data_IF_969805718897
#
_entry.id   IF_969805718897
#
_cell.length_a   1.000
_cell.length_b   1.000
_cell.length_c   1.000
_cell.angle_alpha   90.00
_cell.angle_beta   90.00
_cell.angle_gamma   90.00
#
_symmetry.space_group_name_H-M   'P 1'
#
loop_
_entity.id
_entity.type
_entity.pdbx_description
1 polymer ?
#
# COMPACT_ATOMS: atom_id res chain seq x y z
N UNK A 1 20.21 29.44 10.47
CA UNK A 1 19.24 29.48 8.80
C UNK A 1 19.72 31.11 8.02
N UNK A 2 20.13 31.55 6.90
CA UNK A 2 20.33 33.01 6.18
C UNK A 2 19.10 32.85 5.80
N UNK A 3 18.78 33.81 6.58
CA UNK A 3 17.05 34.39 6.07
C UNK A 3 17.41 34.56 4.41
N UNK A 4 16.22 33.95 3.58
CA UNK A 4 16.74 34.79 1.99
C UNK A 4 15.98 35.65 1.30
N UNK A 5 14.42 35.82 2.54
CA UNK A 5 13.55 36.75 1.34
C UNK A 5 13.34 37.80 2.99
N UNK A 6 14.24 38.44 3.87
CA UNK A 6 13.72 39.30 4.49
C UNK A 6 14.01 41.14 3.61
N UNK A 7 13.93 41.05 2.42
CA UNK A 7 14.21 42.54 1.45
C UNK A 7 12.80 42.38 0.21
N UNK A 8 11.99 41.44 1.16
CA UNK A 8 10.57 40.92 0.64
C UNK A 8 9.40 41.18 1.52
N UNK A 9 8.15 41.53 0.74
CA UNK A 9 7.13 41.54 2.12
C UNK A 9 6.32 40.27 1.64
N UNK A 10 5.87 39.80 2.56
CA UNK A 10 5.36 38.47 2.90
C UNK A 10 3.75 38.63 2.06
N UNK A 11 3.73 37.62 0.92
CA UNK A 11 3.12 37.38 0.06
C UNK A 11 1.69 36.41 0.31
N UNK A 12 0.50 37.14 0.87
CA UNK A 12 -0.31 36.08 1.37
C UNK A 12 -1.49 35.21 0.10
N UNK A 13 -1.73 34.01 0.30
CA UNK A 13 -2.57 33.32 -0.60
C UNK A 13 -3.92 34.05 -1.52
N UNK A 14 -4.38 35.35 -1.13
CA UNK A 14 -5.09 36.45 -1.99
C UNK A 14 -4.12 37.26 -2.83
N UNK A 15 -3.03 37.23 -2.40
CA UNK A 15 -2.35 37.53 -3.90
C UNK A 15 -2.16 37.32 -4.54
N UNK A 16 -1.67 35.98 -4.64
CA UNK A 16 -1.31 34.89 -5.38
C UNK A 16 -2.48 34.55 -6.09
N UNK A 17 -3.67 34.27 -5.92
CA UNK A 17 -5.15 33.83 -6.36
C UNK A 17 -4.95 35.35 -7.20
N UNK A 18 -5.02 36.57 -7.07
CA UNK A 18 -5.61 38.03 -7.72
C UNK A 18 -4.39 37.53 -9.08
N UNK A 19 -2.87 37.54 -8.81
CA UNK A 19 -2.12 37.43 -9.98
C UNK A 19 -2.54 36.15 -11.07
N UNK A 20 -3.20 35.49 -10.46
CA UNK A 20 -3.11 34.30 -10.99
C UNK A 20 -4.73 34.76 -12.06
N UNK A 21 -5.27 34.43 -11.52
CA UNK A 21 -6.95 35.49 -12.23
C UNK A 21 -6.50 36.58 -13.37
N UNK A 22 -5.64 37.76 -12.60
CA UNK A 22 -5.14 38.03 -14.04
C UNK A 22 -4.42 38.04 -15.19
N UNK A 23 -3.57 36.48 -15.66
CA UNK A 23 -2.82 36.06 -15.75
C UNK A 23 -4.12 35.46 -17.12
N UNK A 24 -5.49 34.94 -16.83
CA UNK A 24 -6.06 34.20 -17.26
C UNK A 24 -6.49 34.34 -17.99
N UNK A 25 -6.24 36.33 -17.99
CA UNK A 25 -6.83 36.90 -19.55
C UNK A 25 -8.34 36.69 -19.52
N UNK A 26 -9.29 36.50 -18.56
CA UNK A 26 -10.84 36.55 -18.65
C UNK A 26 -11.24 35.01 -18.74
N UNK A 27 -10.00 33.96 -18.98
CA UNK A 27 -11.02 32.60 -18.16
C UNK A 27 -11.08 32.32 -16.46
N UNK A 28 -12.40 31.57 -16.78
CA UNK A 28 -13.00 30.97 -15.63
C UNK A 28 -11.48 29.99 -14.71
N UNK A 29 -11.51 30.39 -13.35
CA UNK A 29 -10.46 29.61 -12.31
C UNK A 29 -10.96 28.56 -12.48
N UNK A 30 -11.78 28.51 -12.01
CA UNK A 30 -12.31 27.14 -11.50
C UNK A 30 -12.54 26.00 -12.68
N UNK A 31 -13.02 26.62 -13.58
CA UNK A 31 -13.38 26.20 -15.16
C UNK A 31 -11.34 25.37 -15.42
N UNK A 32 -10.46 26.57 -15.34
CA UNK A 32 -9.74 25.81 -16.03
C UNK A 32 -8.06 25.40 -15.35
N UNK A 33 -8.31 25.83 -14.14
CA UNK A 33 -7.09 25.48 -13.69
C UNK A 33 -7.49 24.71 -12.08
N UNK A 34 -8.99 24.25 -11.95
CA UNK A 34 -9.12 22.95 -11.06
C UNK A 34 -9.20 21.78 -11.45
N UNK A 35 -8.59 21.07 -10.96
CA UNK A 35 -9.00 19.30 -11.20
C UNK A 35 -9.93 18.48 -10.67
N UNK A 36 -10.67 18.37 -10.91
CA UNK A 36 -11.30 17.38 -9.70
C UNK A 36 -11.04 15.93 -10.53
N UNK A 37 -10.75 15.60 -9.08
CA UNK A 37 -10.33 14.31 -9.21
C UNK A 37 -11.67 13.25 -9.66
N UNK A 38 -11.08 11.79 -10.30
CA UNK A 38 -12.82 10.88 -10.31
C UNK A 38 -13.42 10.69 -8.81
N UNK A 39 -12.80 10.93 -7.49
CA UNK A 39 -13.59 11.00 -6.22
C UNK A 39 -14.17 12.21 -6.04
N UNK A 40 -14.41 13.14 -6.90
CA UNK A 40 -15.26 14.50 -6.66
C UNK A 40 -14.34 15.23 -5.83
N UNK A 41 -12.92 15.38 -5.50
CA UNK A 41 -11.89 16.26 -4.79
C UNK A 41 -11.47 17.30 -6.31
N UNK A 42 -11.85 18.45 -5.36
CA UNK A 42 -11.20 19.66 -6.25
C UNK A 42 -9.48 19.81 -5.60
N UNK A 43 -8.61 19.62 -6.54
CA UNK A 43 -6.90 19.64 -6.35
C UNK A 43 -7.23 21.38 -7.12
N UNK A 44 -6.50 22.03 -6.11
CA UNK A 44 -6.56 23.49 -6.16
C UNK A 44 -4.80 23.39 -6.81
N UNK A 45 -4.35 24.00 -7.80
CA UNK A 45 -3.28 24.62 -8.76
C UNK A 45 -2.15 24.90 -7.44
N UNK A 46 -2.34 25.73 -6.25
CA UNK A 46 -1.84 26.09 -5.12
C UNK A 46 -1.94 25.85 -3.80
N UNK A 47 -1.18 25.43 -2.86
CA UNK A 47 -1.36 25.52 -1.41
C UNK A 47 -0.43 26.83 -0.74
N UNK A 48 -1.08 27.32 0.29
CA UNK A 48 -0.81 28.33 1.11
C UNK A 48 -0.95 27.89 2.22
N UNK A 49 0.22 28.21 2.95
CA UNK A 49 0.70 27.96 4.97
C UNK A 49 -0.91 29.31 5.45
N UNK A 50 -1.53 29.94 4.85
CA UNK A 50 -2.44 31.22 5.62
C UNK A 50 -4.07 30.34 5.45
N UNK A 51 -3.80 28.87 4.53
CA UNK A 51 -5.21 28.43 3.76
C UNK A 51 -4.85 26.91 4.62
N UNK A 52 -3.74 26.94 5.38
CA UNK A 52 -3.66 25.49 5.98
C UNK A 52 -4.62 25.27 7.75
N UNK A 53 -5.51 25.19 7.94
CA UNK A 53 -6.20 24.83 9.68
C UNK A 53 -5.53 23.55 10.06
N UNK A 54 -5.11 23.56 10.65
CA UNK A 54 -4.38 22.43 11.95
C UNK A 54 -2.71 21.82 11.92
N UNK A 55 -3.13 20.97 12.63
CA UNK A 55 -1.49 20.68 12.92
C UNK A 55 -1.64 19.14 13.29
N UNK A 56 -1.48 18.37 12.24
CA UNK A 56 -1.23 17.13 12.35
C UNK A 56 -0.18 16.22 12.75
N UNK A 57 -0.30 15.40 14.04
CA UNK A 57 1.10 14.79 14.38
C UNK A 57 0.83 13.92 13.44
N UNK A 58 2.57 13.96 12.48
CA UNK A 58 2.38 12.40 11.73
C UNK A 58 3.45 11.69 12.36
N UNK A 59 2.59 10.71 13.21
CA UNK A 59 3.24 9.33 13.55
C UNK A 59 3.25 8.14 12.57
N UNK A 60 4.53 8.78 11.60
CA UNK A 60 5.15 7.93 10.41
C UNK A 60 5.69 6.95 10.71
N UNK A 61 5.42 5.58 10.59
CA UNK A 61 6.32 4.44 10.36
C UNK A 61 6.66 3.91 8.95
N UNK A 62 7.01 4.77 8.34
CA UNK A 62 7.38 4.93 6.32
C UNK A 62 8.55 3.51 6.32
N UNK A 63 9.49 3.93 7.12
CA UNK A 63 10.64 3.23 7.53
C UNK A 63 10.68 1.88 7.88
N UNK A 64 9.01 1.21 8.00
CA UNK A 64 9.31 -0.10 8.44
C UNK A 64 8.55 -0.53 8.03
N UNK A 65 7.80 -0.37 6.60
CA UNK A 65 7.55 -1.31 5.19
C UNK A 65 8.15 -2.72 4.99
N UNK A 66 7.76 -3.59 4.87
CA UNK A 66 7.98 -4.97 4.61
C UNK A 66 8.12 -4.98 2.69
N UNK A 67 9.14 -5.56 2.43
CA UNK A 67 9.11 -6.27 0.93
C UNK A 67 8.37 -7.74 0.63
N UNK A 68 7.57 -7.34 0.29
CA UNK A 68 6.22 -9.00 -0.01
C UNK A 68 6.46 -8.92 -1.32
N UNK A 69 6.30 -10.05 -1.51
CA UNK A 69 6.96 -11.06 -2.91
C UNK A 69 5.54 -11.87 -2.76
N UNK A 70 4.73 -11.27 -4.23
CA UNK A 70 3.20 -11.91 -4.62
C UNK A 70 3.75 -12.94 -5.81
N UNK A 71 3.72 -14.10 -4.96
CA UNK A 71 3.57 -15.83 -6.02
C UNK A 71 2.17 -16.29 -6.07
N UNK A 72 1.75 -16.40 -7.64
CA UNK A 72 0.62 -17.15 -8.11
C UNK A 72 0.64 -18.70 -7.87
N UNK A 73 0.00 -19.38 -7.21
CA UNK A 73 0.70 -20.80 -6.96
C UNK A 73 -0.08 -21.76 -8.22
N UNK A 74 0.92 -22.09 -9.22
CA UNK A 74 0.14 -23.40 -9.97
C UNK A 74 0.40 -24.60 -9.73
N UNK A 75 1.74 -24.46 -9.58
CA UNK A 75 2.71 -25.99 -9.31
C UNK A 75 3.55 -25.40 -7.90
N UNK A 76 3.24 -26.61 -7.57
CA UNK A 76 3.68 -26.13 -5.78
C UNK A 76 5.41 -26.39 -5.88
N UNK A 77 6.13 -26.84 -6.47
CA UNK A 77 7.15 -27.10 -6.18
C UNK A 77 8.15 -25.68 -6.68
N UNK A 78 7.70 -25.23 -7.88
CA UNK A 78 8.26 -24.15 -8.62
C UNK A 78 7.62 -22.85 -7.85
N UNK A 79 6.77 -23.21 -7.39
CA UNK A 79 6.30 -21.97 -6.44
C UNK A 79 6.58 -21.63 -5.22
N UNK A 80 7.02 -22.94 -4.51
CA UNK A 80 7.87 -23.15 -3.58
C UNK A 80 9.48 -22.62 -3.82
N UNK A 81 9.83 -22.86 -4.96
CA UNK A 81 11.17 -22.32 -5.45
C UNK A 81 11.50 -20.78 -5.46
N UNK A 82 10.61 -20.30 -5.98
CA UNK A 82 10.26 -18.81 -6.31
C UNK A 82 10.37 -18.07 -5.53
N UNK A 83 9.49 -18.69 -4.05
CA UNK A 83 9.96 -18.00 -2.64
C UNK A 83 10.80 -18.02 -1.94
N UNK A 84 11.36 -19.09 -1.95
CA UNK A 84 12.82 -19.31 -1.66
C UNK A 84 13.68 -18.27 -2.49
N UNK A 85 13.94 -18.07 -3.75
CA UNK A 85 14.86 -17.48 -4.40
C UNK A 85 14.59 -15.87 -3.96
N UNK A 86 13.30 -15.53 -3.83
CA UNK A 86 12.69 -14.06 -3.50
C UNK A 86 13.42 -13.95 -2.60
N UNK A 87 13.14 -14.88 -1.13
CA UNK A 87 13.56 -14.62 0.19
C UNK A 87 15.23 -14.12 0.05
N UNK A 88 15.67 -14.90 -0.91
CA UNK A 88 17.14 -15.22 -0.91
C UNK A 88 17.60 -13.46 -1.53
N UNK A 89 17.05 -13.22 -2.31
CA UNK A 89 17.20 -11.72 -2.78
C UNK A 89 16.84 -10.40 -2.21
N UNK A 90 16.35 -10.75 -0.94
CA UNK A 90 15.88 -9.26 -0.16
C UNK A 90 14.19 -9.31 0.09
N UNK A 91 13.58 -10.72 0.23
CA UNK A 91 11.84 -9.89 0.23
C UNK A 91 11.49 -10.48 1.19
N UNK A 92 10.82 -9.65 2.35
CA UNK A 92 10.79 -10.08 3.94
C UNK A 92 9.28 -10.24 3.92
N UNK A 93 8.45 -10.73 2.96
CA UNK A 93 7.45 -11.31 3.52
C UNK A 93 6.91 -12.37 1.74
N UNK A 94 6.32 -13.07 2.00
CA UNK A 94 5.89 -13.55 0.64
C UNK A 94 4.35 -14.31 0.98
N UNK A 95 3.83 -13.38 -0.14
CA UNK A 95 2.00 -13.11 -0.43
C UNK A 95 1.77 -14.75 -1.44
N UNK A 96 1.27 -15.95 -0.92
CA UNK A 96 0.73 -17.08 -2.10
C UNK A 96 -0.33 -16.60 -2.61
N UNK A 97 -1.17 -16.13 -3.53
CA UNK A 97 -2.62 -16.53 -4.56
C UNK A 97 -2.32 -17.73 -4.76
N UNK A 98 -4.08 -18.53 -4.23
CA UNK A 98 -4.45 -20.02 -4.08
C UNK A 98 -5.49 -20.04 -4.47
N UNK A 99 -6.33 -20.44 -6.09
CA UNK A 99 -7.00 -20.85 -6.40
C UNK A 99 -7.69 -22.28 -6.03
N UNK A 100 -6.82 -23.25 -6.24
CA UNK A 100 -7.57 -24.53 -5.97
C UNK A 100 -6.87 -25.02 -4.25
N UNK A 101 -7.99 -25.39 -3.77
CA UNK A 101 -7.82 -25.77 -2.42
C UNK A 101 -7.48 -27.11 -2.06
N UNK A 102 -7.37 -27.94 -3.23
CA UNK A 102 -6.09 -29.01 -3.51
C UNK A 102 -4.77 -29.54 -3.04
N UNK A 103 -4.25 -27.93 -2.70
CA UNK A 103 -3.07 -27.47 -2.54
C UNK A 103 -2.83 -28.49 -1.20
N UNK A 104 -1.17 -28.75 -1.24
CA UNK A 104 -1.01 -29.02 0.05
C UNK A 104 0.01 -27.67 0.73
N UNK A 105 -0.70 -27.25 1.75
CA UNK A 105 0.70 -25.82 2.22
C UNK A 105 1.41 -26.45 2.65
N UNK A 106 2.19 -28.02 3.78
CA UNK A 106 3.33 -28.08 3.87
C UNK A 106 4.55 -28.11 2.84
N UNK A 107 3.79 -28.23 1.72
CA UNK A 107 4.74 -28.62 0.79
C UNK A 107 5.16 -27.49 -0.23
N UNK A 108 4.15 -26.44 -0.04
CA UNK A 108 4.13 -24.79 -0.59
C UNK A 108 5.19 -24.39 0.45
N UNK A 109 5.28 -24.44 1.75
CA UNK A 109 6.38 -24.08 2.77
C UNK A 109 7.14 -24.48 2.96
N UNK A 110 7.41 -25.53 2.62
CA UNK A 110 8.61 -25.80 2.91
C UNK A 110 9.93 -25.86 2.36
N UNK A 111 11.10 -25.74 3.27
CA UNK A 111 12.51 -24.96 3.47
C UNK A 111 12.19 -23.35 3.52
N UNK A 112 11.45 -22.70 4.24
CA UNK A 112 11.11 -21.58 4.50
C UNK A 112 11.23 -21.22 5.47
N UNK A 113 12.10 -20.39 6.34
CA UNK A 113 12.34 -19.74 7.55
C UNK A 113 11.07 -18.95 8.25
N UNK A 114 10.06 -19.83 8.60
CA UNK A 114 8.72 -18.92 9.28
C UNK A 114 8.59 -18.47 10.17
N UNK A 115 9.79 -18.42 10.98
CA UNK A 115 9.71 -17.66 12.35
C UNK A 115 10.85 -16.10 11.74
N UNK A 116 10.95 -16.14 10.75
CA UNK A 116 11.08 -14.75 10.25
C UNK A 116 10.53 -13.91 9.07
N UNK A 117 10.09 -15.13 8.32
CA UNK A 117 9.55 -14.56 6.96
C UNK A 117 8.13 -14.88 7.53
N UNK A 118 7.26 -13.48 7.55
CA UNK A 118 5.47 -13.41 7.06
C UNK A 118 5.20 -14.18 6.09
N UNK A 119 4.04 -14.87 6.39
CA UNK A 119 3.72 -15.27 5.12
C UNK A 119 2.01 -14.61 5.45
N UNK A 120 1.47 -14.43 3.82
CA UNK A 120 -0.01 -13.95 3.28
C UNK A 120 -0.55 -14.64 2.44
N UNK A 121 -1.83 -15.56 2.98
CA UNK A 121 -2.26 -16.20 1.65
C UNK A 121 -3.48 -15.13 1.13
N UNK A 122 -3.54 -15.75 0.29
CA UNK A 122 -4.67 -14.90 -0.91
C UNK A 122 -5.54 -15.77 -1.49
N UNK A 123 -6.54 -15.64 -0.87
CA UNK A 123 -7.72 -17.31 -1.07
C UNK A 123 -8.37 -17.05 -2.62
N UNK A 124 -8.70 -17.36 -3.37
CA UNK A 124 -9.51 -17.03 -4.24
C UNK A 124 -11.25 -17.59 -4.23
N UNK A 125 -10.77 -18.28 -3.06
CA UNK A 125 -12.21 -19.48 -2.51
C UNK A 125 -12.09 -18.92 -1.17
N UNK A 126 -13.66 -19.52 -0.32
CA UNK A 126 -13.74 -19.37 0.61
C UNK A 126 -14.20 -21.00 1.29
N UNK A 127 -13.36 -21.06 2.10
CA UNK A 127 -12.83 -23.21 2.78
C UNK A 127 -12.71 -23.13 4.45
N UNK A 128 -13.56 -23.00 4.66
CA UNK A 128 -13.23 -23.52 6.72
C UNK A 128 -11.72 -24.47 6.72
N UNK A 129 -12.28 -25.68 5.87
CA UNK A 129 -11.52 -26.63 6.17
C UNK A 129 -9.57 -26.44 6.19
N UNK A 130 -9.84 -25.50 4.50
CA UNK A 130 -8.64 -25.04 4.27
C UNK A 130 -8.26 -24.27 4.85
N UNK A 131 -8.67 -23.29 5.67
CA UNK A 131 -7.73 -21.82 7.06
C UNK A 131 -7.91 -23.43 8.21
N UNK A 132 -8.54 -24.11 8.54
CA UNK A 132 -7.89 -25.43 9.69
C UNK A 132 -6.43 -25.75 9.49
N UNK A 133 -6.45 -26.32 8.22
CA UNK A 133 -4.94 -26.95 7.72
C UNK A 133 -4.28 -25.45 7.91
N UNK A 134 -4.08 -24.72 7.81
CA UNK A 134 -3.44 -23.42 7.65
C UNK A 134 -3.15 -23.17 9.17
N UNK A 135 -4.51 -22.97 9.98
CA UNK A 135 -4.37 -22.85 11.40
C UNK A 135 -3.37 -23.54 12.01
N UNK A 136 -3.82 -25.15 11.98
CA UNK A 136 -2.75 -26.37 12.91
C UNK A 136 -1.21 -25.94 12.22
N UNK A 137 -0.89 -26.35 10.81
CA UNK A 137 0.07 -25.73 10.56
C UNK A 137 1.16 -24.53 10.80
N UNK A 138 0.52 -23.40 11.55
CA UNK A 138 1.03 -22.23 11.77
C UNK A 138 1.17 -22.50 13.52
N UNK A 139 0.50 -23.27 13.87
CA UNK A 139 0.36 -23.09 15.28
C UNK A 139 1.44 -24.72 15.50
N UNK A 140 1.71 -25.51 14.81
CA UNK A 140 3.10 -26.58 14.56
C UNK A 140 4.59 -25.84 14.82
N UNK A 141 4.72 -25.13 13.91
CA UNK A 141 5.41 -24.29 13.03
C UNK A 141 5.97 -22.83 13.61
N UNK A 142 5.37 -22.39 14.30
CA UNK A 142 4.78 -21.04 15.19
C UNK A 142 5.37 -19.96 14.36
N UNK A 143 4.38 -20.35 12.79
CA UNK A 143 4.71 -19.90 12.25
C UNK A 143 3.84 -18.53 11.53
N UNK A 144 4.32 -16.92 11.41
CA UNK A 144 3.59 -15.84 11.33
C UNK A 144 3.39 -16.14 9.62
N UNK A 145 1.49 -16.65 9.59
CA UNK A 145 0.54 -16.33 8.83
C UNK A 145 -0.68 -15.85 8.76
N UNK A 146 -0.85 -15.16 7.86
CA UNK A 146 -2.39 -14.16 7.68
C UNK A 146 -3.10 -14.28 6.59
N UNK A 147 -4.28 -14.56 6.70
CA UNK A 147 -5.33 -15.07 5.52
C UNK A 147 -5.91 -14.07 5.27
N UNK A 148 -5.89 -13.19 4.26
CA UNK A 148 -6.33 -12.20 3.59
C UNK A 148 -7.52 -12.33 2.88
N UNK A 149 -8.66 -12.88 3.77
CA UNK A 149 -10.15 -13.45 3.70
C UNK A 149 -10.74 -11.94 3.37
N UNK A 150 -11.08 -11.86 1.89
CA UNK A 150 -12.31 -10.93 1.79
C UNK A 150 -13.92 -11.13 1.38
N UNK A 151 -14.56 -11.78 2.09
CA UNK A 151 -15.77 -12.11 1.64
C UNK A 151 -16.73 -10.68 1.11
N UNK A 152 -16.49 -9.72 1.54
CA UNK A 152 -17.33 -8.76 0.83
C UNK A 152 -16.70 -8.30 -0.80
N UNK A 153 -15.25 -8.19 -0.56
CA UNK A 153 -14.85 -8.05 -1.90
C UNK A 153 -15.23 -9.01 -3.07
N UNK A 154 -15.81 -10.60 -2.52
CA UNK A 154 -16.19 -11.42 -3.25
C UNK A 154 -17.84 -11.32 -3.49
N UNK A 155 -18.51 -10.70 -2.92
CA UNK A 155 -20.06 -10.89 -3.12
C UNK A 155 -20.22 -9.90 -4.36
#
# INVERSE_FOLDING_TARGET
MKNLFEDFDPVASKLWKQKIQFELKGADYNETLIWNSPEDIQVKPFYHKDEFVGTSIISTKATQFQICQNIFVYDLEKSNYRAIDSINRGAQSIRFTIEDEKIEVEKLLQNIDLEKITIYFNLSFLSLDFIKKIDAFAKDNKAKIYCNLDPIGHL
#
